data_IF_754730039687
#
_entry.id   IF_754730039687
#
_cell.length_a   1.000
_cell.length_b   1.000
_cell.length_c   1.000
_cell.angle_alpha   90.00
_cell.angle_beta   90.00
_cell.angle_gamma   90.00
#
_symmetry.space_group_name_H-M   'P 1'
#
loop_
_entity.id
_entity.type
_entity.pdbx_description
1 polymer ?
#
# COMPACT_ATOMS: atom_id res chain seq x y z
N UNK A 1 -5.58 2.07 16.43
CA UNK A 1 -6.44 1.86 15.55
C UNK A 1 -5.54 1.62 14.22
N UNK A 2 -4.11 2.00 14.24
CA UNK A 2 -3.56 1.53 12.68
C UNK A 2 -2.91 0.49 13.08
N UNK A 3 -2.75 0.05 14.01
CA UNK A 3 -2.30 -1.28 14.46
C UNK A 3 -2.87 -2.75 14.28
N UNK A 4 -1.97 -3.72 14.14
CA UNK A 4 -2.63 -4.98 13.93
C UNK A 4 -3.28 -5.91 15.01
N UNK A 5 -4.31 -6.58 15.31
CA UNK A 5 -4.57 -7.37 16.47
C UNK A 5 -3.78 -7.68 17.18
N UNK A 6 -2.51 -7.96 16.87
CA UNK A 6 -1.43 -8.70 17.74
C UNK A 6 -0.91 -7.56 17.97
N UNK A 7 -1.39 -6.19 17.80
CA UNK A 7 -0.33 -4.61 18.35
C UNK A 7 0.95 -4.44 17.43
N UNK A 8 0.88 -4.95 16.17
CA UNK A 8 2.11 -5.02 15.65
C UNK A 8 2.23 -3.45 14.25
N UNK A 9 3.03 -2.90 14.49
CA UNK A 9 2.72 -1.82 13.25
C UNK A 9 2.63 -2.60 11.81
N UNK A 10 1.89 -2.38 10.87
CA UNK A 10 2.24 -2.63 9.40
C UNK A 10 2.99 -1.32 8.72
N UNK A 11 3.34 -2.01 7.76
CA UNK A 11 4.53 -0.96 6.96
C UNK A 11 3.87 -1.32 5.65
N UNK A 12 4.29 -2.35 5.18
CA UNK A 12 4.06 -2.59 4.07
C UNK A 12 3.40 -3.73 3.65
N UNK A 13 2.72 -4.29 2.39
CA UNK A 13 2.58 -5.93 1.49
C UNK A 13 2.63 -6.00 0.36
N UNK A 14 2.13 -7.19 -0.09
CA UNK A 14 2.51 -7.94 -0.99
C UNK A 14 1.10 -7.99 -1.73
N UNK A 15 0.81 -7.93 -3.07
CA UNK A 15 -0.12 -8.60 -3.90
C UNK A 15 0.59 -8.97 -5.27
N UNK A 16 -0.30 -9.59 -6.02
CA UNK A 16 -0.29 -10.24 -7.40
C UNK A 16 -0.68 -9.42 -8.69
N UNK A 17 -0.48 -7.95 -8.18
CA UNK A 17 -0.98 -7.04 -9.46
C UNK A 17 0.70 -6.55 -10.42
N UNK A 18 0.29 -6.92 -11.76
CA UNK A 18 0.92 -6.54 -12.82
C UNK A 18 1.06 -4.97 -12.65
N UNK A 19 2.69 -5.03 -12.54
CA UNK A 19 2.77 -3.63 -12.46
C UNK A 19 4.13 -3.19 -13.62
N UNK A 20 4.66 -1.89 -13.76
CA UNK A 20 5.27 -1.46 -14.52
C UNK A 20 5.73 0.01 -14.07
N UNK A 21 6.92 0.70 -14.33
CA UNK A 21 7.38 1.74 -14.52
C UNK A 21 6.05 2.73 -14.76
N UNK A 22 5.62 3.75 -13.68
CA UNK A 22 4.37 4.52 -14.52
C UNK A 22 3.24 4.64 -13.29
N UNK A 23 3.57 3.42 -12.54
CA UNK A 23 2.43 2.96 -11.80
C UNK A 23 3.01 3.38 -9.96
N UNK A 24 4.17 4.28 -9.85
CA UNK A 24 4.63 4.79 -8.62
C UNK A 24 3.62 5.90 -8.17
N UNK A 25 2.88 5.31 -6.92
CA UNK A 25 1.20 5.87 -6.50
C UNK A 25 -0.06 5.91 -6.82
N UNK A 26 -0.31 4.61 -7.17
CA UNK A 26 -1.39 3.64 -7.80
C UNK A 26 -1.94 3.36 -6.60
N UNK A 27 -3.38 3.78 -6.34
CA UNK A 27 -4.28 3.28 -5.13
C UNK A 27 -4.34 1.54 -5.17
N UNK A 28 -3.98 1.46 -4.01
CA UNK A 28 -4.39 -0.45 -4.08
C UNK A 28 -5.59 -0.32 -3.44
N UNK A 29 -6.73 -0.82 -4.09
CA UNK A 29 -8.16 -0.84 -3.35
C UNK A 29 -8.74 -2.40 -2.96
N UNK A 30 -9.31 -2.39 -1.76
CA UNK A 30 -10.37 -3.82 -1.48
C UNK A 30 -11.40 -3.57 -2.56
N UNK A 31 -11.94 -5.21 -2.56
CA UNK A 31 -13.11 -5.21 -2.86
C UNK A 31 -14.56 -4.22 -2.87
N UNK A 32 -14.47 -3.32 -1.84
CA UNK A 32 -15.14 -2.40 -1.49
C UNK A 32 -14.91 -0.88 -2.57
N UNK A 33 -13.72 -1.25 -2.72
CA UNK A 33 -13.41 -0.15 -3.64
C UNK A 33 -13.11 1.26 -2.48
N UNK A 34 -12.34 0.56 -1.28
CA UNK A 34 -12.12 1.38 -0.23
C UNK A 34 -10.51 1.45 -0.96
N UNK A 35 -9.74 2.46 -0.49
CA UNK A 35 -8.02 2.20 -0.27
C UNK A 35 -7.16 1.66 1.09
N UNK A 36 -6.66 0.74 0.43
CA UNK A 36 -5.86 0.18 1.00
C UNK A 36 -4.38 0.41 1.44
N UNK A 37 -3.78 0.59 0.44
CA UNK A 37 -1.95 1.00 0.13
C UNK A 37 -2.07 1.85 -1.02
N UNK A 38 -0.92 2.39 -0.81
CA UNK A 38 0.05 3.07 -2.54
C UNK A 38 0.90 2.01 -2.90
N UNK A 39 0.86 1.70 -4.27
CA UNK A 39 1.64 0.85 -4.77
C UNK A 39 3.03 1.71 -4.97
N UNK A 40 4.09 1.24 -4.59
CA UNK A 40 5.26 2.31 -4.60
C UNK A 40 6.34 1.32 -5.53
N UNK A 41 6.68 0.37 -5.56
CA UNK A 41 7.68 -0.78 -6.68
C UNK A 41 7.00 -2.14 -6.44
N UNK A 42 8.04 -3.02 -7.12
CA UNK A 42 8.20 -4.44 -7.59
C UNK A 42 9.20 -5.17 -7.29
N UNK A 43 8.43 -6.26 -6.54
CA UNK A 43 9.86 -7.05 -6.09
C UNK A 43 11.17 -7.39 -6.78
N UNK A 44 12.46 -7.95 -6.58
CA UNK A 44 13.52 -8.21 -7.56
C UNK A 44 12.77 -9.45 -9.02
N UNK A 45 11.89 -9.88 -8.69
CA UNK A 45 11.61 -10.90 -10.09
C UNK A 45 10.66 -10.30 -10.79
N UNK A 46 9.90 -8.95 -10.63
CA UNK A 46 9.22 -8.70 -11.39
C UNK A 46 10.02 -7.36 -12.40
N UNK A 47 11.71 -7.29 -12.19
CA UNK A 47 12.09 -6.76 -13.31
C UNK A 47 12.27 -7.51 -14.83
N UNK A 48 12.13 -8.79 -14.66
CA UNK A 48 11.49 -8.95 -16.30
C UNK A 48 9.69 -9.18 -16.67
N UNK A 49 8.91 -8.42 -15.91
CA UNK A 49 7.75 -8.36 -15.86
C UNK A 49 7.29 -7.68 -17.28
N UNK A 50 7.96 -6.63 -17.64
CA UNK A 50 7.91 -5.84 -18.22
C UNK A 50 7.83 -6.80 -20.12
N UNK A 51 8.33 -7.90 -19.85
CA UNK A 51 8.73 -8.60 -21.31
C UNK A 51 7.67 -9.91 -20.64
N UNK A 52 7.64 -10.82 -19.87
CA UNK A 52 7.09 -11.75 -19.24
C UNK A 52 6.26 -11.31 -18.06
N UNK A 53 4.90 -11.75 -17.62
CA UNK A 53 4.43 -12.12 -16.38
C UNK A 53 4.47 -13.34 -15.73
N UNK A 54 5.46 -13.54 -14.59
CA UNK A 54 5.09 -14.82 -13.48
C UNK A 54 4.59 -14.67 -12.75
N UNK A 55 3.22 -15.51 -12.57
CA UNK A 55 2.35 -15.41 -11.55
C UNK A 55 3.30 -15.88 -10.17
N UNK A 56 3.81 -16.82 -10.33
CA UNK A 56 3.90 -17.41 -9.03
C UNK A 56 5.53 -16.58 -8.46
N UNK A 57 6.01 -15.70 -9.75
CA UNK A 57 7.78 -14.68 -8.93
C UNK A 57 6.90 -13.16 -8.79
N UNK A 58 6.18 -12.73 -9.47
CA UNK A 58 5.92 -11.28 -9.31
C UNK A 58 5.11 -10.62 -8.70
N UNK A 59 5.38 -9.70 -7.99
CA UNK A 59 4.70 -9.04 -6.77
C UNK A 59 4.86 -7.70 -6.92
N UNK A 60 4.12 -6.95 -6.60
CA UNK A 60 3.41 -5.46 -6.45
C UNK A 60 4.01 -5.28 -5.02
N UNK A 61 4.56 -4.26 -4.82
CA UNK A 61 4.62 -3.93 -2.99
C UNK A 61 3.85 -2.74 -2.91
N UNK A 62 3.24 -2.13 -2.03
CA UNK A 62 2.41 -1.42 -1.29
C UNK A 62 2.89 -1.04 -0.15
N UNK A 63 2.68 0.55 -0.08
CA UNK A 63 3.14 0.74 1.77
C UNK A 63 2.00 0.68 2.26
N UNK A 64 1.19 0.09 3.34
CA UNK A 64 -0.14 0.04 3.91
C UNK A 64 -0.76 1.49 4.02
N UNK A 65 -1.99 1.60 4.28
CA UNK A 65 -2.66 2.72 4.33
C UNK A 65 -3.07 3.21 5.77
N UNK A 66 -2.39 2.27 6.70
CA UNK A 66 -2.68 2.15 8.38
C UNK A 66 -1.18 3.14 8.57
N UNK A 67 -0.43 2.68 7.82
CA UNK A 67 1.45 3.12 7.93
C UNK A 67 1.16 5.06 7.83
N UNK A 68 0.51 5.30 6.50
CA UNK A 68 0.51 6.19 6.23
C UNK A 68 0.27 7.36 7.08
N UNK A 69 -1.38 6.77 7.81
CA UNK A 69 -1.93 7.48 8.69
C UNK A 69 -0.97 7.93 9.87
N UNK A 70 -0.65 6.58 10.38
CA UNK A 70 0.01 6.36 11.50
C UNK A 70 0.93 7.24 11.39
N UNK A 71 2.00 7.67 10.23
CA UNK A 71 2.97 8.63 9.97
C UNK A 71 2.55 10.37 10.04
N UNK A 72 1.34 10.42 9.40
CA UNK A 72 0.53 11.56 9.07
C UNK A 72 0.37 11.84 10.50
N UNK A 73 -0.45 11.11 11.87
CA UNK A 73 -1.20 11.29 12.91
C UNK A 73 0.18 11.64 13.51
N UNK A 74 0.76 10.90 13.96
CA UNK A 74 1.82 10.75 14.96
C UNK A 74 3.28 11.21 15.04
N UNK A 75 4.14 11.37 13.72
CA UNK A 75 4.84 12.04 13.56
C UNK A 75 4.73 12.97 13.29
N UNK A 76 3.93 13.24 12.13
CA UNK A 76 3.49 14.76 11.78
C UNK A 76 2.86 15.30 12.94
N UNK A 77 2.20 14.89 13.46
CA UNK A 77 0.56 16.46 14.33
C UNK A 77 0.07 16.56 13.25
N UNK A 78 -0.45 15.91 12.39
CA UNK A 78 -1.22 16.45 11.44
C UNK A 78 -2.91 16.23 11.17
N UNK A 79 -2.97 15.76 12.13
CA UNK A 79 -4.99 15.56 12.66
C UNK A 79 -5.35 16.19 11.91
N UNK A 80 -5.49 17.73 11.26
CA UNK A 80 -6.61 18.04 9.81
C UNK A 80 -6.83 16.89 8.95
N UNK A 81 -5.30 16.72 8.42
CA UNK A 81 -5.73 15.99 7.45
C UNK A 81 -5.90 14.60 7.50
N UNK A 82 -6.11 14.09 8.63
CA UNK A 82 -7.00 12.84 9.34
C UNK A 82 -8.53 13.53 9.45
N UNK A 83 -8.92 14.14 9.79
CA UNK A 83 -10.38 14.77 9.90
C UNK A 83 -10.78 14.93 8.40
N UNK A 84 -9.88 15.70 7.57
CA UNK A 84 -10.62 15.87 6.31
C UNK A 84 -10.48 14.71 5.34
N UNK A 85 -10.47 13.36 5.64
CA UNK A 85 -10.65 11.95 5.12
C UNK A 85 -11.50 11.23 5.65
N UNK A 86 -12.61 10.94 5.07
CA UNK A 86 -13.32 9.57 5.22
C UNK A 86 -12.63 8.37 4.98
N UNK A 87 -12.88 7.44 7.00
CA UNK A 87 -11.71 6.71 7.84
C UNK A 87 -13.45 5.40 7.62
N UNK A 88 -13.15 3.93 6.73
CA UNK A 88 -14.25 3.08 7.17
C UNK A 88 -13.08 2.37 8.16
N UNK A 89 -13.93 1.45 8.90
CA UNK A 89 -13.65 0.70 10.11
C UNK A 89 -14.10 -1.37 9.71
#
# INVERSE_FOLDING_TARGET
>A
RYALPNGDMPACFLTTNDITGGNSGSPVINGNGELIGAAFDGNWESLSGDINFDNNLQRCIAVDIRYVLFIIDKLGGCKHLIDEMTIVE
#
